data_IF_062953876000
#
_entry.id   IF_062953876000
#
_cell.length_a   1.000
_cell.length_b   1.000
_cell.length_c   1.000
_cell.angle_alpha   90.00
_cell.angle_beta   90.00
_cell.angle_gamma   90.00
#
_symmetry.space_group_name_H-M   'P 1'
#
loop_
_entity.id
_entity.type
_entity.pdbx_description
1 polymer ?
#
# COMPACT_ATOMS: atom_id res chain seq x y z
N UNK A 1 4.84 14.45 -19.61
CA UNK A 1 4.12 13.61 -18.86
C UNK A 1 3.70 11.92 -19.79
N UNK A 2 4.91 10.90 -19.20
CA UNK A 2 5.20 9.35 -19.27
C UNK A 2 3.90 8.74 -20.08
N UNK A 3 3.71 7.72 -20.82
CA UNK A 3 2.56 7.05 -21.13
C UNK A 3 2.33 6.27 -20.08
N UNK A 4 2.68 5.89 -19.20
CA UNK A 4 1.97 5.18 -18.04
C UNK A 4 1.39 6.49 -17.27
N UNK A 5 1.84 7.14 -16.70
CA UNK A 5 0.94 8.62 -16.54
C UNK A 5 0.00 8.78 -16.71
N UNK A 6 -0.07 8.86 -18.26
CA UNK A 6 -1.11 8.97 -19.07
C UNK A 6 -2.25 7.62 -18.58
N UNK A 7 -2.15 6.77 -18.74
CA UNK A 7 -2.96 4.77 -18.45
C UNK A 7 -3.16 5.13 -16.98
N UNK A 8 -2.26 5.56 -15.88
CA UNK A 8 -2.81 5.68 -15.00
C UNK A 8 -4.04 6.60 -14.20
N UNK A 9 -3.67 7.42 -15.14
CA UNK A 9 -4.87 8.72 -15.15
C UNK A 9 -6.52 8.36 -15.57
N UNK A 10 -6.46 7.05 -16.30
CA UNK A 10 -7.75 6.20 -16.97
C UNK A 10 -8.07 4.87 -15.92
N UNK A 11 -7.47 5.18 -14.87
CA UNK A 11 -8.18 3.93 -14.02
C UNK A 11 -8.68 4.61 -12.81
N UNK A 12 -10.18 4.18 -12.74
CA UNK A 12 -11.10 4.14 -12.12
C UNK A 12 -11.38 3.87 -10.79
N UNK A 13 -10.96 4.43 -9.80
CA UNK A 13 -11.49 3.36 -8.51
C UNK A 13 -12.61 4.19 -7.58
N UNK A 14 -13.74 2.72 -7.54
CA UNK A 14 -15.10 3.02 -7.03
C UNK A 14 -15.00 2.40 -5.89
N UNK A 15 -16.37 2.21 -4.83
CA UNK A 15 -16.71 1.42 -4.09
C UNK A 15 -17.27 0.35 -4.88
N UNK A 16 -17.17 -1.08 -5.12
CA UNK A 16 -17.81 -2.15 -6.10
C UNK A 16 -18.68 -1.78 -7.20
N UNK A 17 -18.93 -1.48 -8.26
CA UNK A 17 -19.28 -2.69 -9.24
C UNK A 17 -18.34 -1.88 -10.68
N UNK A 18 -18.32 -3.21 -11.66
CA UNK A 18 -17.80 -3.88 -13.14
C UNK A 18 -17.04 -2.70 -13.64
N UNK A 19 -15.98 -2.83 -14.48
CA UNK A 19 -15.39 -1.83 -15.84
C UNK A 19 -14.20 -1.86 -15.38
N UNK A 20 -13.49 -0.76 -16.29
CA UNK A 20 -12.19 -0.49 -16.06
C UNK A 20 -12.11 0.21 -14.77
N UNK A 21 -12.74 -0.36 -13.56
CA UNK A 21 -12.94 0.12 -11.91
C UNK A 21 -12.11 -0.72 -11.22
N UNK A 22 -11.05 -0.09 -10.70
CA UNK A 22 -11.03 -0.96 -9.15
C UNK A 22 -11.56 -0.88 -7.80
N UNK A 23 -11.89 -2.00 -7.92
CA UNK A 23 -12.87 -1.72 -6.37
C UNK A 23 -11.90 -1.92 -5.22
N UNK A 24 -12.15 -0.80 -4.70
CA UNK A 24 -11.30 -0.58 -3.32
C UNK A 24 -12.19 -1.21 -2.13
N UNK A 25 -11.55 -1.62 -1.45
CA UNK A 25 -9.99 -2.32 -1.50
C UNK A 25 -10.14 -3.58 -1.86
N UNK A 26 -8.62 -3.10 -2.67
CA UNK A 26 -8.44 -4.48 -3.85
C UNK A 26 -6.91 -4.59 -3.24
N UNK A 27 -6.38 -5.69 -3.65
CA UNK A 27 -4.93 -6.46 -4.34
C UNK A 27 -4.47 -5.34 -5.56
N UNK A 28 -3.31 -5.68 -6.09
CA UNK A 28 -2.63 -5.19 -7.41
C UNK A 28 -2.57 -6.54 -8.19
N UNK A 29 -3.71 -6.66 -8.74
CA UNK A 29 -3.75 -7.97 -10.11
C UNK A 29 -4.55 -7.24 -11.05
N UNK A 30 -4.02 -8.16 -12.45
CA UNK A 30 -4.63 -7.87 -13.75
C UNK A 30 -4.20 -6.25 -14.45
N UNK A 31 -4.73 -6.28 -14.84
CA UNK A 31 -4.07 -4.98 -16.25
C UNK A 31 -4.27 -3.45 -15.36
N UNK A 32 -4.96 -3.10 -14.32
CA UNK A 32 -4.60 -2.01 -13.33
C UNK A 32 -3.45 -2.59 -12.19
N UNK A 33 -3.20 -3.76 -12.17
CA UNK A 33 -2.47 -4.35 -11.45
C UNK A 33 -0.74 -3.94 -12.21
N UNK A 34 -0.84 -4.37 -13.54
CA UNK A 34 0.32 -3.85 -14.67
C UNK A 34 0.40 -2.66 -14.44
N UNK A 35 -0.26 -1.86 -14.71
CA UNK A 35 0.12 -0.64 -15.12
C UNK A 35 0.61 -0.02 -13.86
N UNK A 36 0.28 -0.13 -13.03
CA UNK A 36 0.63 0.49 -11.24
C UNK A 36 2.47 0.17 -11.35
N UNK A 37 2.11 -1.08 -11.35
CA UNK A 37 3.55 -1.60 -11.15
C UNK A 37 4.78 -0.93 -12.63
N UNK A 38 4.38 -0.95 -13.84
CA UNK A 38 5.14 -0.12 -14.14
C UNK A 38 5.77 1.27 -13.70
N UNK A 39 4.22 1.78 -13.74
CA UNK A 39 4.68 3.21 -12.88
C UNK A 39 5.35 3.10 -12.05
N UNK A 40 5.49 2.16 -10.79
CA UNK A 40 6.09 1.66 -9.92
C UNK A 40 7.42 1.70 -10.22
N UNK A 41 7.87 0.99 -11.27
CA UNK A 41 9.00 0.39 -11.97
C UNK A 41 9.70 1.65 -12.37
N UNK A 42 9.39 2.39 -12.99
CA UNK A 42 9.51 3.82 -13.51
C UNK A 42 10.12 4.62 -12.44
N UNK A 43 9.23 5.22 -11.57
CA UNK A 43 9.40 5.66 -10.50
C UNK A 43 10.77 5.36 -9.28
N UNK A 44 10.69 3.88 -9.48
CA UNK A 44 11.72 3.38 -8.56
C UNK A 44 13.53 3.00 -9.48
N UNK A 45 13.32 3.33 -10.86
CA UNK A 45 14.41 3.71 -11.83
C UNK A 45 14.76 5.27 -11.60
N UNK A 46 13.76 5.83 -11.45
CA UNK A 46 13.94 7.03 -12.02
C UNK A 46 14.89 7.82 -10.42
N UNK A 47 14.17 7.55 -9.39
CA UNK A 47 14.43 7.98 -8.19
C UNK A 47 15.26 7.64 -7.16
N UNK A 48 15.32 6.04 -7.69
CA UNK A 48 16.17 5.34 -6.55
C UNK A 48 17.29 4.51 -7.54
N UNK A 49 17.75 4.88 -8.29
CA UNK A 49 18.71 4.21 -9.80
C UNK A 49 18.60 2.45 -9.25
N UNK A 50 17.63 2.27 -9.51
CA UNK A 50 17.16 0.46 -8.97
C UNK A 50 17.38 -0.65 -8.08
N UNK A 51 17.57 0.47 -7.11
CA UNK A 51 17.71 -0.21 -5.56
C UNK A 51 17.03 -0.83 -5.16
N UNK A 52 18.20 -2.47 -4.25
CA UNK A 52 17.86 -3.86 -4.39
C UNK A 52 17.11 -3.80 -3.09
N UNK A 53 16.91 -2.55 -2.29
CA UNK A 53 15.94 -3.36 -0.68
C UNK A 53 14.36 -3.07 -1.15
N UNK A 54 14.30 -2.52 -2.63
CA UNK A 54 12.70 -2.53 -3.26
C UNK A 54 12.59 -3.66 -3.88
N UNK A 55 11.59 -4.67 -3.20
CA UNK A 55 11.47 -6.05 -3.73
C UNK A 55 10.19 -6.25 -4.40
N UNK A 56 9.35 -5.31 -4.84
CA UNK A 56 7.77 -5.53 -5.49
C UNK A 56 8.68 -6.29 -7.05
N UNK A 57 7.70 -7.58 -6.78
CA UNK A 57 7.58 -8.00 -8.43
C UNK A 57 6.06 -8.60 -8.97
N UNK A 58 6.16 -8.86 -9.83
CA UNK A 58 5.55 -9.28 -10.99
C UNK A 58 5.38 -10.60 -11.09
N UNK A 59 4.38 -11.23 -10.64
CA UNK A 59 4.13 -12.70 -10.86
C UNK A 59 2.90 -13.26 -11.76
N UNK A 60 2.86 -13.30 -12.95
CA UNK A 60 1.56 -13.25 -13.96
C UNK A 60 1.20 -12.19 -14.22
N UNK A 61 -0.24 -12.54 -12.89
CA UNK A 61 -1.25 -11.12 -13.10
C UNK A 61 -1.50 -10.56 -11.77
N UNK A 62 -0.35 -10.91 -10.48
CA UNK A 62 -0.44 -10.44 -9.71
C UNK A 62 0.85 -9.79 -9.44
N UNK A 63 0.50 -8.85 -8.47
CA UNK A 63 1.88 -7.86 -7.90
C UNK A 63 1.88 -8.73 -6.79
N UNK A 64 3.09 -8.80 -6.05
CA UNK A 64 3.83 -9.69 -4.89
C UNK A 64 5.13 -9.11 -4.34
N UNK A 65 5.68 -9.69 -3.64
CA UNK A 65 7.09 -9.22 -2.67
C UNK A 65 6.94 -8.10 -2.29
N UNK A 66 6.17 -7.06 -1.58
CA UNK A 66 6.03 -5.83 -1.28
C UNK A 66 6.23 -6.08 0.31
N UNK A 67 7.44 -4.97 0.63
CA UNK A 67 8.11 -4.28 1.60
C UNK A 67 7.58 -2.91 1.83
N UNK A 68 7.79 -2.47 3.06
CA UNK A 68 7.11 -0.87 3.64
C UNK A 68 7.72 -0.04 2.56
N UNK A 69 9.53 0.04 1.97
CA UNK A 69 9.40 0.93 1.00
C UNK A 69 8.67 0.83 -0.04
N UNK A 70 8.83 -0.59 -0.63
CA UNK A 70 7.56 -0.92 -2.00
C UNK A 70 6.19 -0.16 -1.84
N UNK A 71 5.67 -0.53 -0.68
CA UNK A 71 4.08 -0.09 -0.20
C UNK A 71 4.22 1.65 -0.36
N UNK A 72 5.32 2.11 -0.05
CA UNK A 72 5.60 3.22 0.30
C UNK A 72 5.68 4.18 -0.98
N UNK A 73 6.53 3.93 -1.99
CA UNK A 73 6.44 4.42 -3.60
C UNK A 73 5.10 4.00 -4.19
N UNK A 74 4.65 3.29 -4.08
CA UNK A 74 3.26 3.07 -5.03
C UNK A 74 2.42 3.95 -4.01
N UNK A 75 2.29 4.03 -2.93
CA UNK A 75 1.38 4.87 -2.52
C UNK A 75 1.66 6.57 -3.33
N UNK A 76 2.56 7.11 -3.16
CA UNK A 76 2.88 8.20 -3.72
C UNK A 76 2.35 8.21 -5.25
N UNK A 77 2.95 7.02 -6.24
CA UNK A 77 2.53 6.57 -7.34
C UNK A 77 1.21 7.51 -7.63
N UNK A 78 0.53 6.29 -6.65
CA UNK A 78 -1.22 6.58 -6.90
C UNK A 78 -2.07 7.64 -6.10
N UNK A 79 -1.76 8.07 -5.41
CA UNK A 79 -2.27 8.76 -3.98
C UNK A 79 -3.07 10.65 -4.92
N UNK A 80 -2.65 11.05 -6.20
CA UNK A 80 -2.85 11.81 -6.79
C UNK A 80 -3.96 11.80 -7.89
N UNK A 81 -4.64 10.53 -8.12
CA UNK A 81 -5.69 9.87 -8.21
C UNK A 81 -6.62 9.38 -7.26
N UNK A 82 -6.66 10.08 -6.23
CA UNK A 82 -7.70 9.51 -5.52
C UNK A 82 -7.71 8.03 -4.69
N UNK A 83 -6.83 7.36 -4.33
CA UNK A 83 -6.81 6.20 -3.98
C UNK A 83 -4.77 6.13 -3.60
N UNK A 84 -5.12 5.13 -2.26
CA UNK A 84 -4.11 5.07 -1.39
C UNK A 84 -3.57 3.74 -1.20
N UNK A 85 -1.97 3.70 -0.61
CA UNK A 85 -2.30 1.98 0.12
C UNK A 85 -3.16 2.21 1.84
N UNK A 86 -3.76 1.23 1.89
CA UNK A 86 -4.63 0.70 3.31
C UNK A 86 -3.24 0.90 3.84
N UNK A 87 -3.93 1.72 5.28
CA UNK A 87 -3.20 1.67 6.36
C UNK A 87 -4.36 0.55 7.17
N UNK A 88 -3.37 0.50 8.72
CA UNK A 88 -4.13 -0.15 10.21
C UNK A 88 -5.50 0.11 10.02
N UNK A 89 -5.97 1.49 9.50
CA UNK A 89 -7.28 1.85 10.28
C UNK A 89 -8.13 1.02 9.30
N UNK A 90 -7.97 0.58 7.94
CA UNK A 90 -8.83 0.49 7.03
C UNK A 90 -8.63 -1.39 7.28
N UNK A 91 -8.21 -2.42 8.09
CA UNK A 91 -8.42 -3.32 8.34
C UNK A 91 -9.37 -4.12 9.08
N UNK A 92 -10.55 -3.42 8.64
CA UNK A 92 -11.81 -3.69 9.11
C UNK A 92 -11.86 -5.45 8.95
N UNK A 93 -13.07 -5.85 9.60
CA UNK A 93 -13.36 -7.22 9.18
C UNK A 93 -13.59 -7.91 7.59
N UNK A 94 -14.45 -6.86 7.05
CA UNK A 94 -14.78 -7.24 5.75
C UNK A 94 -13.03 -6.88 4.69
N UNK A 95 -11.89 -6.12 5.19
CA UNK A 95 -10.53 -6.33 5.10
C UNK A 95 -10.05 -7.73 5.40
N UNK A 96 -10.07 -7.72 6.45
CA UNK A 96 -9.45 -8.95 7.13
C UNK A 96 -9.80 -10.51 6.71
N UNK A 97 -10.90 -10.45 6.21
CA UNK A 97 -11.66 -11.77 5.12
C UNK A 97 -11.22 -11.27 3.94
N UNK A 98 -11.50 -10.61 3.40
CA UNK A 98 -10.89 -10.78 2.08
C UNK A 98 -9.10 -11.00 1.54
N UNK A 99 -8.63 -10.65 2.98
CA UNK A 99 -7.11 -10.88 3.06
C UNK A 99 -6.56 -12.23 3.44
N UNK A 100 -7.93 -12.99 4.10
CA UNK A 100 -7.55 -14.33 4.92
C UNK A 100 -7.06 -15.53 4.09
N UNK A 101 -5.94 -16.04 4.25
CA UNK A 101 -5.76 -17.04 3.78
C UNK A 101 -4.84 -16.60 2.18
N UNK A 102 -4.81 -15.44 2.21
CA UNK A 102 -3.68 -14.65 1.00
C UNK A 102 -2.50 -14.53 1.76
N UNK A 103 -1.79 -13.92 1.27
CA UNK A 103 -0.62 -13.83 1.35
C UNK A 103 -0.36 -12.28 2.24
N UNK A 104 0.79 -11.90 3.24
CA UNK A 104 0.55 -11.07 4.27
C UNK A 104 0.71 -9.47 3.18
N UNK A 105 -0.64 -8.44 4.07
CA UNK A 105 -0.91 -7.27 3.72
C UNK A 105 0.57 -6.22 4.26
N UNK A 106 1.11 -5.46 3.66
CA UNK A 106 2.00 -4.49 4.26
C UNK A 106 1.46 -3.19 4.02
N UNK A 107 1.18 -2.53 5.17
CA UNK A 107 0.54 -0.94 5.20
C UNK A 107 1.55 0.21 4.92
N UNK A 108 0.97 1.36 4.59
CA UNK A 108 2.27 2.42 4.63
C UNK A 108 2.13 3.18 5.95
N UNK A 109 2.73 2.10 7.05
CA UNK A 109 3.23 2.46 8.11
C UNK A 109 4.46 1.81 8.69
N UNK A 110 4.94 3.01 9.98
CA UNK A 110 5.89 2.27 10.81
C UNK A 110 5.82 2.28 12.16
N UNK A 111 5.77 1.15 12.97
CA UNK A 111 5.92 1.03 14.36
C UNK A 111 7.82 1.83 15.06
N UNK A 112 7.67 3.07 15.59
CA UNK A 112 8.83 3.37 16.22
C UNK A 112 8.61 3.34 17.96
N UNK A 113 9.79 2.90 18.09
CA UNK A 113 10.08 2.14 19.47
C UNK A 113 11.33 2.97 20.44
N UNK A 114 12.24 3.20 19.20
CA UNK A 114 13.52 3.81 20.01
C UNK A 114 14.36 3.78 18.82
N UNK A 115 15.45 5.13 18.83
CA UNK A 115 16.45 6.01 18.49
C UNK A 115 17.32 4.83 17.32
N UNK A 116 17.63 4.25 18.31
CA UNK A 116 18.85 2.73 17.92
C UNK A 116 17.71 1.13 17.82
N UNK A 117 18.26 0.76 16.82
CA UNK A 117 17.54 -0.96 16.49
C UNK A 117 18.45 -1.59 16.98
N UNK A 118 18.33 -2.31 18.14
CA UNK A 118 19.13 -3.31 18.57
C UNK A 118 18.91 -4.37 17.59
N UNK A 119 18.23 -4.32 16.69
CA UNK A 119 17.86 -5.98 15.88
C UNK A 119 18.73 -5.70 14.39
N UNK A 120 18.40 -4.65 13.85
CA UNK A 120 19.08 -3.90 12.29
C UNK A 120 19.61 -2.69 12.15
N UNK A 121 20.71 -2.19 12.54
CA UNK A 121 21.36 -0.98 12.52
C UNK A 121 20.81 -0.06 11.18
N UNK A 122 21.19 -0.76 10.51
CA UNK A 122 20.28 0.16 9.01
C UNK A 122 18.67 0.79 8.87
N UNK A 123 18.26 0.64 10.24
CA UNK A 123 17.28 1.39 10.84
C UNK A 123 17.58 2.88 11.53
N UNK A 124 18.45 2.62 12.01
CA UNK A 124 18.85 3.95 13.01
C UNK A 124 19.01 5.14 12.29
N UNK A 125 19.58 5.13 10.95
CA UNK A 125 19.33 6.70 10.39
C UNK A 125 18.22 7.00 9.89
N UNK A 126 17.29 6.06 9.58
CA UNK A 126 15.62 6.53 9.33
C UNK A 126 15.55 6.65 10.55
N UNK A 127 15.52 6.29 12.18
CA UNK A 127 14.78 6.72 12.99
C UNK A 127 14.96 7.78 13.56
N UNK A 128 16.20 8.67 13.64
CA UNK A 128 16.86 9.63 13.76
C UNK A 128 16.53 10.60 13.04
N UNK A 129 16.38 11.05 11.71
CA UNK A 129 15.80 11.70 10.96
C UNK A 129 14.35 11.95 11.32
N UNK A 130 13.99 10.75 11.14
CA UNK A 130 12.26 10.72 11.77
C UNK A 130 12.16 11.75 13.43
N UNK A 131 12.83 11.73 14.39
CA UNK A 131 13.38 12.35 15.84
C UNK A 131 13.54 13.78 15.44
N UNK A 132 14.36 13.97 14.63
CA UNK A 132 15.02 15.56 14.07
C UNK A 132 14.26 16.18 13.56
N UNK A 133 13.10 15.54 12.80
CA UNK A 133 11.88 16.34 12.35
C UNK A 133 11.03 16.80 13.14
N UNK A 134 11.05 16.68 14.42
CA UNK A 134 10.60 17.44 15.71
C UNK A 134 8.85 16.70 15.99
N UNK A 135 8.43 15.70 15.28
CA UNK A 135 7.03 15.27 15.24
C UNK A 135 7.35 14.39 16.17
N UNK A 136 8.23 13.41 16.65
CA UNK A 136 8.12 12.70 17.61
C UNK A 136 8.55 13.09 18.93
N UNK A 137 8.15 12.56 19.77
CA UNK A 137 8.47 13.32 21.40
C UNK A 137 9.44 11.52 21.88
N UNK A 138 10.77 11.82 22.13
CA UNK A 138 11.56 10.84 21.89
C UNK A 138 11.61 10.54 23.57
N UNK A 139 10.98 11.39 24.24
CA UNK A 139 11.03 11.10 25.68
C UNK A 139 9.50 9.86 26.26
N UNK A 140 8.56 10.22 25.17
CA UNK A 140 7.00 9.57 25.20
C UNK A 140 7.64 7.67 24.50
N UNK A 141 8.49 7.73 23.64
CA UNK A 141 8.22 6.57 22.80
C UNK A 141 8.60 5.21 23.85
N UNK A 142 8.99 5.30 24.88
CA UNK A 142 9.54 4.53 25.72
C UNK A 142 8.61 3.79 26.80
N UNK A 143 7.85 4.47 26.78
CA UNK A 143 6.65 4.23 27.41
C UNK A 143 5.22 3.66 26.43
N UNK A 144 5.32 4.99 25.44
CA UNK A 144 4.22 4.55 24.66
C UNK A 144 4.70 4.64 22.94
N UNK A 145 5.18 3.39 22.47
CA UNK A 145 5.94 3.49 21.13
C UNK A 145 4.40 4.22 19.79
N UNK A 146 5.63 4.60 19.08
CA UNK A 146 4.74 5.55 17.80
C UNK A 146 4.09 4.62 17.06
N UNK A 147 3.03 4.64 16.37
CA UNK A 147 2.50 4.61 14.91
C UNK A 147 2.90 5.62 14.03
N UNK A 148 3.42 5.69 13.36
CA UNK A 148 3.91 6.27 12.39
C UNK A 148 3.24 6.43 10.76
N UNK A 149 2.70 7.26 10.12
CA UNK A 149 1.89 7.04 8.91
C UNK A 149 1.89 8.64 8.24
N UNK A 150 1.69 8.74 7.18
CA UNK A 150 1.33 9.68 6.36
C UNK A 150 3.22 9.93 6.11
N UNK A 151 4.29 9.65 5.54
CA UNK A 151 5.31 9.74 5.07
C UNK A 151 6.33 8.99 3.45
N UNK A 152 6.99 10.20 3.51
CA UNK A 152 7.50 9.67 1.69
C UNK A 152 8.66 9.13 2.25
N UNK A 153 9.18 8.18 1.34
CA UNK A 153 10.23 7.81 1.18
C UNK A 153 11.66 8.10 0.14
N UNK A 154 12.71 8.44 0.52
CA UNK A 154 13.22 9.66 -0.62
C UNK A 154 14.50 9.09 -0.90
N UNK A 155 15.64 9.09 -1.76
CA UNK A 155 16.56 8.48 -1.96
C UNK A 155 17.43 8.97 -0.94
N UNK A 156 18.46 8.36 -0.33
CA UNK A 156 19.33 8.17 0.43
C UNK A 156 20.65 7.79 0.54
N UNK A 157 22.15 8.57 0.31
CA UNK A 157 23.13 8.64 -0.37
C UNK A 157 24.33 8.20 0.71
N UNK A 158 23.34 7.93 1.51
CA UNK A 158 24.20 7.42 3.15
C UNK A 158 24.32 5.96 3.30
N UNK A 159 24.91 5.48 3.91
CA UNK A 159 24.81 3.97 4.56
C UNK A 159 23.60 3.10 5.09
N UNK A 160 23.40 2.24 4.56
CA UNK A 160 22.07 1.60 5.02
C UNK A 160 21.37 1.07 3.49
N UNK A 161 19.51 1.16 3.53
CA UNK A 161 19.17 0.85 3.10
C UNK A 161 19.24 1.39 1.14
N UNK A 162 20.02 3.20 1.34
CA UNK A 162 19.85 3.72 0.44
C UNK A 162 18.45 4.68 -0.02
N UNK A 163 17.84 4.39 1.38
CA UNK A 163 16.44 5.80 1.28
C UNK A 163 16.41 5.53 2.63
N UNK A 164 15.80 6.86 2.77
CA UNK A 164 14.89 7.36 4.43
C UNK A 164 13.67 7.81 3.84
N UNK A 165 12.76 7.60 5.66
CA UNK A 165 11.80 8.04 5.53
C UNK A 165 11.40 9.66 5.87
N UNK A 166 10.99 10.34 5.38
CA UNK A 166 10.97 11.90 5.24
C UNK A 166 9.22 12.11 5.57
N UNK A 167 8.77 13.11 7.37
CA UNK A 167 7.41 13.44 7.22
C UNK A 167 6.88 14.00 6.12
N UNK A 168 5.55 13.84 5.31
CA UNK A 168 4.85 14.51 4.23
C UNK A 168 3.23 14.92 5.26
N UNK A 169 2.66 16.24 4.07
CA UNK A 169 1.59 16.60 4.31
C UNK A 169 0.62 15.83 5.57
N UNK A 170 0.61 14.61 5.14
CA UNK A 170 -0.48 14.11 6.27
C UNK A 170 0.51 13.22 6.73
N UNK A 171 1.59 13.66 7.44
CA UNK A 171 2.23 12.83 8.73
C UNK A 171 1.69 12.98 10.12
N UNK A 172 1.02 11.57 10.58
CA UNK A 172 0.35 12.04 11.71
C UNK A 172 1.53 10.50 13.02
N UNK A 173 1.24 10.72 13.98
CA UNK A 173 1.75 9.93 14.64
C UNK A 173 0.65 9.72 16.07
N UNK A 174 0.67 8.44 16.47
CA UNK A 174 -0.33 7.69 17.05
C UNK A 174 0.61 7.37 17.87
N UNK A 175 0.62 7.54 19.32
CA UNK A 175 1.54 7.07 20.37
C UNK A 175 0.49 5.45 21.09
N UNK A 176 1.03 4.61 21.37
CA UNK A 176 0.20 3.61 22.21
C UNK A 176 1.32 2.98 22.81
N UNK A 177 0.79 2.14 23.73
CA UNK A 177 1.42 0.93 24.64
C UNK A 177 1.34 -0.48 24.22
N UNK A 178 0.59 -0.48 23.06
CA UNK A 178 0.25 -1.40 22.76
C UNK A 178 1.39 -2.39 21.92
N UNK A 179 1.97 -1.13 21.64
CA UNK A 179 3.25 -1.57 20.85
C UNK A 179 4.46 -1.90 21.72
N UNK A 180 4.32 -1.61 23.11
CA UNK A 180 5.53 -2.32 23.66
C UNK A 180 5.41 -4.11 23.09
N UNK A 181 6.99 -4.65 23.43
CA UNK A 181 7.79 -5.88 23.60
C UNK A 181 6.65 -6.71 23.96
N UNK A 182 6.42 -6.23 25.28
CA UNK A 182 5.83 -6.94 26.85
C UNK A 182 4.25 -7.54 25.98
N UNK A 183 3.60 -7.43 25.20
CA UNK A 183 2.44 -7.45 24.26
C UNK A 183 2.66 -9.20 23.40
N UNK A 184 3.91 -9.03 23.29
CA UNK A 184 3.95 -9.72 21.90
C UNK A 184 3.66 -11.07 21.98
N UNK A 185 3.41 -11.83 21.11
CA UNK A 185 1.75 -12.82 21.33
C UNK A 185 0.85 -12.95 22.57
N UNK A 186 0.56 -11.43 22.81
CA UNK A 186 -1.13 -11.96 23.36
C UNK A 186 -2.13 -12.24 21.99
N UNK A 187 -3.29 -12.37 22.46
CA UNK A 187 -4.54 -12.72 21.86
C UNK A 187 -5.42 -11.40 21.58
N UNK A 188 -6.15 -11.04 20.80
CA UNK A 188 -7.16 -10.73 20.56
C UNK A 188 -8.43 -11.26 19.30
N UNK A 189 -9.41 -10.13 19.79
CA UNK A 189 -10.62 -10.48 18.65
C UNK A 189 -10.94 -9.47 17.69
N UNK A 190 -10.59 -8.13 18.06
CA UNK A 190 -10.69 -7.66 17.27
C UNK A 190 -9.91 -5.77 17.39
N UNK A 191 -9.89 -4.87 16.45
CA UNK A 191 -9.39 -3.93 16.48
C UNK A 191 -10.17 -2.67 16.58
N UNK A 192 -9.09 -1.34 16.87
CA UNK A 192 -9.99 -0.37 17.04
C UNK A 192 -9.86 0.43 15.82
N UNK A 193 -10.29 2.07 16.09
CA UNK A 193 -10.07 2.83 14.47
C UNK A 193 -8.80 3.50 14.06
N UNK A 194 -7.96 2.80 14.70
CA UNK A 194 -6.12 2.97 14.29
C UNK A 194 -5.74 1.97 14.04
N UNK A 195 -6.73 1.11 13.82
CA UNK A 195 -6.13 -0.56 13.66
C UNK A 195 -6.02 -1.16 14.85
N UNK A 196 -5.59 -1.14 15.72
CA UNK A 196 -4.79 -1.80 17.03
C UNK A 196 -5.99 -2.75 17.75
N UNK A 197 -5.15 -3.81 18.43
CA UNK A 197 -5.83 -5.13 18.91
C UNK A 197 -6.68 -4.53 20.19
N UNK A 198 -7.86 -4.93 20.49
CA UNK A 198 -8.71 -4.62 21.57
C UNK A 198 -8.51 -5.72 22.49
N UNK A 199 -8.38 -6.05 23.99
CA UNK A 199 -9.05 -6.58 24.78
C UNK A 199 -7.89 -7.48 24.95
N UNK A 200 -6.64 -7.19 24.52
CA UNK A 200 -5.56 -7.88 24.41
C UNK A 200 -5.69 -8.82 25.79
N UNK A 201 -5.58 -10.24 26.05
CA UNK A 201 -5.23 -11.31 26.32
C UNK A 201 -4.22 -12.46 25.96
N UNK A 202 -3.84 -13.10 27.31
CA UNK A 202 -2.77 -14.28 27.03
C UNK A 202 -3.14 -15.11 26.32
N UNK A 203 -4.42 -15.74 26.48
CA UNK A 203 -4.82 -17.24 26.21
C UNK A 203 -6.11 -16.97 25.15
N UNK A 204 -7.08 -16.20 25.46
CA UNK A 204 -8.01 -15.63 24.65
C UNK A 204 -8.11 -15.02 23.45
N UNK A 205 -8.50 -15.39 22.79
CA UNK A 205 -8.70 -14.60 21.35
C UNK A 205 -8.39 -15.40 19.83
N UNK A 206 -8.72 -15.04 18.36
CA UNK A 206 -8.93 -16.11 17.70
C UNK A 206 -7.23 -15.34 16.85
N UNK A 207 -7.16 -14.31 17.31
CA UNK A 207 -5.74 -13.29 16.66
C UNK A 207 -4.77 -13.33 17.64
N UNK A 208 -3.39 -13.33 16.51
CA UNK A 208 -2.21 -12.88 17.71
C UNK A 208 -1.69 -11.51 17.48
N UNK A 209 -0.79 -10.71 18.61
CA UNK A 209 -0.51 -9.64 18.12
C UNK A 209 1.14 -9.59 18.10
N UNK A 210 1.90 -9.66 17.31
CA UNK A 210 3.40 -9.68 17.74
C UNK A 210 4.24 -8.16 17.36
N UNK A 211 4.79 -7.72 18.47
CA UNK A 211 5.61 -6.66 18.52
C UNK A 211 6.91 -6.75 18.76
N UNK A 212 7.62 -5.70 18.98
CA UNK A 212 9.47 -6.38 19.78
C UNK A 212 9.85 -5.35 20.65
N UNK A 213 10.65 -5.23 21.04
CA UNK A 213 10.91 -4.69 22.09
C UNK A 213 11.62 -3.26 22.12
N UNK A 214 12.39 -2.83 21.11
CA UNK A 214 13.09 -1.74 20.03
C UNK A 214 12.75 -1.33 18.70
N UNK A 215 13.48 -0.51 18.53
CA UNK A 215 13.87 -0.37 17.26
C UNK A 215 12.66 0.36 16.28
N UNK A 216 12.75 0.63 15.05
CA UNK A 216 11.58 0.78 13.85
C UNK A 216 11.14 -0.81 13.03
N UNK A 217 9.54 -0.72 12.69
CA UNK A 217 9.33 -1.76 12.28
C UNK A 217 8.52 -1.79 11.12
N UNK A 218 8.22 -2.41 10.57
CA UNK A 218 7.09 -2.47 9.64
C UNK A 218 5.68 -2.36 10.43
N UNK A 219 4.73 -2.47 9.61
CA UNK A 219 2.84 -2.77 10.72
C UNK A 219 2.53 -3.65 9.10
N UNK A 220 2.25 -4.82 9.98
CA UNK A 220 1.63 -6.22 8.46
C UNK A 220 0.50 -6.59 9.22
N UNK A 221 -0.45 -6.83 7.66
CA UNK A 221 -1.39 -7.82 8.38
C UNK A 221 -0.93 -9.55 7.33
N UNK A 222 -1.09 -10.28 8.70
CA UNK A 222 -0.65 -11.63 8.31
C UNK A 222 -1.80 -12.69 7.15
N UNK A 223 -1.56 -13.73 6.71
CA UNK A 223 -1.98 -14.59 6.18
C UNK A 223 -3.11 -14.93 7.35
N UNK A 224 -2.94 -14.94 8.36
CA UNK A 224 -4.17 -15.28 9.08
C UNK A 224 -4.89 -14.48 10.18
N UNK A 225 -4.76 -13.39 9.35
CA UNK A 225 -5.13 -12.21 10.22
C UNK A 225 -4.67 -11.57 11.33
N UNK A 226 -3.49 -12.41 11.77
CA UNK A 226 -2.61 -11.47 12.84
C UNK A 226 -1.93 -10.67 12.43
N UNK A 227 -1.62 -9.58 13.13
CA UNK A 227 -0.79 -7.98 12.80
C UNK A 227 0.18 -8.29 13.77
N UNK A 228 0.76 -8.08 13.05
CA UNK A 228 2.54 -8.04 13.33
C UNK A 228 3.50 -6.49 13.07
N UNK A 229 4.01 -6.38 14.23
CA UNK A 229 4.75 -4.80 13.93
C UNK A 229 6.49 -5.36 14.29
N UNK A 230 6.83 -6.64 14.26
CA UNK A 230 7.77 -7.20 14.63
C UNK A 230 9.38 -7.44 13.51
N UNK A 231 8.84 -7.42 12.93
CA UNK A 231 9.94 -7.72 11.55
C UNK A 231 11.34 -6.43 11.98
N UNK A 232 12.35 -6.97 11.88
CA UNK A 232 13.75 -6.02 11.87
C UNK A 232 14.37 -5.35 10.96
N UNK A 233 14.38 -5.79 9.41
CA UNK A 233 14.43 -5.69 8.06
C UNK A 233 13.33 -4.58 7.72
N UNK A 234 13.38 -3.15 7.31
CA UNK A 234 12.43 -2.38 6.51
C UNK A 234 12.62 -3.11 4.86
N UNK A 235 13.48 -3.46 5.03
CA UNK A 235 13.66 -3.84 3.33
C UNK A 235 13.31 -5.40 3.17
N UNK A 236 13.10 -6.09 3.98
CA UNK A 236 12.70 -7.50 3.88
C UNK A 236 11.92 -7.91 3.41
N UNK A 237 10.98 -8.58 2.40
CA UNK A 237 10.03 -9.27 2.07
C UNK A 237 10.12 -10.59 1.94
N UNK A 238 9.38 -11.30 2.77
CA UNK A 238 9.03 -12.73 2.12
C UNK A 238 8.16 -12.69 0.72
N UNK A 239 8.85 -13.57 -0.50
CA UNK A 239 8.34 -13.86 -1.41
C UNK A 239 6.98 -13.52 -2.35
N UNK A 240 5.67 -12.65 -1.12
CA UNK A 240 4.28 -12.74 -1.06
C UNK A 240 4.18 -11.62 -0.16
N UNK A 241 4.64 -10.66 0.00
CA UNK A 241 4.08 -9.72 0.59
C UNK A 241 3.01 -9.17 -0.32
N UNK A 242 1.59 -8.30 -0.35
CA UNK A 242 1.15 -7.61 -0.97
C UNK A 242 0.86 -6.39 -0.82
N UNK A 243 0.29 -5.06 -0.98
CA UNK A 243 -0.19 -4.27 -1.29
C UNK A 243 -1.48 -4.21 -1.68
N UNK A 244 -2.05 -3.37 -0.74
CA UNK A 244 -3.88 -2.86 -1.13
C UNK A 244 -4.54 -2.04 -1.18
N UNK A 245 -4.60 -1.20 -2.29
CA UNK A 245 -4.96 0.00 -2.41
C UNK A 245 -6.62 0.78 -1.77
N UNK A 246 -6.87 1.41 -1.28
CA UNK A 246 -7.93 1.58 -0.59
C UNK A 246 -8.17 3.20 -1.22
N UNK A 247 -9.53 3.52 -1.00
CA UNK A 247 -9.78 4.94 -1.94
C UNK A 247 -9.64 6.10 -0.64
N UNK A 248 -8.96 7.40 -1.00
CA UNK A 248 -8.49 8.36 -0.02
C UNK A 248 -9.35 8.71 0.97
N UNK A 249 -9.45 9.22 1.73
CA UNK A 249 -9.84 10.16 2.40
C UNK A 249 -10.59 11.46 1.72
N UNK A 250 -11.64 12.12 1.08
CA UNK A 250 -12.08 12.84 0.47
C UNK A 250 -11.80 12.98 -0.90
N UNK A 251 -11.28 11.69 -1.16
CA UNK A 251 -11.00 11.15 -2.52
C UNK A 251 -11.96 10.52 -3.46
N UNK A 252 -13.41 11.16 -3.15
CA UNK A 252 -14.61 10.63 -4.01
C UNK A 252 -14.14 11.55 -5.50
N UNK A 253 -13.78 10.88 -6.31
CA UNK A 253 -14.16 11.25 -7.76
C UNK A 253 -15.57 11.34 -8.12
N UNK A 254 -15.36 12.84 -8.69
CA UNK A 254 -17.21 13.34 -9.40
C UNK A 254 -17.66 11.85 -10.29
N UNK A 255 -18.18 10.96 -9.29
CA UNK A 255 -18.81 9.70 -9.64
C UNK A 255 -19.23 9.97 -11.22
N UNK A 256 -20.56 10.69 -11.10
CA UNK A 256 -21.47 10.94 -12.40
C UNK A 256 -20.28 11.38 -13.26
N UNK A 257 -19.08 12.11 -13.64
CA UNK A 257 -18.32 12.50 -14.83
C UNK A 257 -17.39 10.78 -15.19
N UNK A 258 -16.92 10.12 -14.21
CA UNK A 258 -16.68 9.04 -14.48
C UNK A 258 -17.57 7.87 -15.07
N UNK A 259 -18.78 7.73 -14.80
CA UNK A 259 -19.75 6.72 -14.93
C UNK A 259 -20.10 7.88 -16.69
N UNK A 260 -20.39 8.62 -16.92
CA UNK A 260 -19.98 9.34 -17.96
C UNK A 260 -19.55 9.12 -19.32
N UNK A 261 -17.85 9.17 -18.92
CA UNK A 261 -16.79 9.03 -19.20
C UNK A 261 -16.56 7.50 -19.90
N UNK A 262 -16.89 6.84 -18.82
CA UNK A 262 -17.06 5.25 -19.24
C UNK A 262 -17.90 4.52 -20.14
N UNK A 263 -19.66 5.41 -20.28
CA UNK A 263 -20.22 4.67 -20.74
C UNK A 263 -20.32 5.26 -22.24
N UNK A 264 -19.15 6.69 -22.30
CA UNK A 264 -19.27 7.34 -23.63
C UNK A 264 -17.94 6.45 -24.38
N UNK A 265 -16.97 5.95 -23.59
CA UNK A 265 -16.06 4.99 -24.58
C UNK A 265 -15.99 3.63 -24.79
N UNK A 266 -16.87 2.83 -24.53
CA UNK A 266 -17.49 1.78 -24.62
C UNK A 266 -18.56 2.28 -25.64
N UNK A 267 -19.84 3.46 -25.18
CA UNK A 267 -20.29 3.48 -27.04
C UNK A 267 -19.32 3.41 -28.10
N UNK A 268 -18.05 4.48 -27.41
CA UNK A 268 -16.81 4.67 -29.28
C UNK A 268 -16.56 3.31 -29.49
N UNK A 269 -16.83 2.76 -28.53
CA UNK A 269 -15.98 1.56 -29.12
C UNK A 269 -16.46 0.25 -29.93
N UNK A 270 -17.84 0.14 -29.47
CA UNK A 270 -19.62 -0.49 -30.20
C UNK A 270 -19.52 0.25 -31.63
N UNK A 271 -19.78 1.52 -31.85
CA UNK A 271 -19.57 2.48 -32.75
C UNK A 271 -18.23 2.17 -33.75
N UNK A 272 -17.07 2.30 -33.67
CA UNK A 272 -16.01 1.70 -33.79
C UNK A 272 -15.98 0.41 -34.86
N UNK A 273 -16.41 -0.75 -33.90
CA UNK A 273 -17.25 -2.40 -34.27
C UNK A 273 -17.68 -2.30 -35.43
N UNK A 274 -19.11 -1.53 -35.25
CA UNK A 274 -20.27 -1.48 -36.19
C UNK A 274 -19.76 -0.40 -37.63
N UNK A 275 -18.67 0.32 -37.88
CA UNK A 275 -18.75 0.55 -38.51
C UNK A 275 -17.27 -0.36 -39.28
N UNK A 276 -16.96 -1.03 -39.21
CA UNK A 276 -15.59 -1.46 -39.43
C UNK A 276 -16.27 -2.94 -40.47
N UNK A 277 -17.60 -3.47 -39.27
CA UNK A 277 -18.55 -4.41 -39.82
C UNK A 277 -19.07 -3.64 -41.19
N UNK A 278 -19.83 -2.73 -40.87
CA UNK A 278 -20.65 -1.91 -42.36
C UNK A 278 -19.60 -1.98 -43.22
N UNK A 279 -18.17 -1.36 -43.53
CA UNK A 279 -16.93 -1.07 -44.17
C UNK A 279 -16.53 -2.42 -44.64
N UNK A 280 -16.91 -3.45 -43.83
CA UNK A 280 -16.56 -5.01 -44.58
C UNK A 280 -17.73 -5.82 -45.58
N UNK A 281 -19.30 -5.19 -44.88
CA UNK A 281 -20.31 -5.70 -45.90
C UNK A 281 -20.21 -4.63 -47.22
N UNK A 282 -20.24 -3.59 -46.69
CA UNK A 282 -20.16 -3.12 -48.39
C UNK A 282 -18.68 -3.35 -49.26
N UNK A 283 -17.75 -3.18 -48.79
CA UNK A 283 -16.67 -4.07 -49.63
C UNK A 283 -17.06 -5.58 -50.37
N UNK A 284 -17.89 -6.46 -49.60
CA UNK A 284 -18.18 -7.88 -49.99
C UNK A 284 -19.36 -7.63 -51.49
N UNK A 285 -20.24 -6.22 -51.14
CA UNK A 285 -21.64 -6.32 -51.82
C UNK A 285 -20.54 -5.15 -53.26
N UNK A 286 -19.30 -4.51 -52.99
CA UNK A 286 -18.94 -3.76 -54.49
C UNK A 286 -18.12 -4.51 -54.88
N UNK A 287 -17.51 -6.12 -54.46
CA UNK A 287 -16.47 -6.88 -54.74
C UNK A 287 -17.53 -7.92 -55.89
N UNK A 288 -18.62 -7.91 -55.73
CA UNK A 288 -19.65 -8.55 -56.21
C UNK A 288 -20.73 -8.51 -57.58
N UNK A 289 -19.72 -6.99 -57.94
CA UNK A 289 -20.36 -6.47 -59.09
C UNK A 289 -19.00 -6.85 -60.35
#
# INVERSE_FOLDING_TARGET
MTETAKKLGQIVFVPRKNGMIVQTPSFLVGEAGRIIYEAYQEAKAERFNGNKHFQLERKGDEVVGANVPDANLIDQVVRRYGVRVSLPKDWNEEFMRMTDGKHYTTANALVFRSLQDGYNEDNNRIAELIAESGKIDTVKISREPALITGFDIRPNEDEGYGFIAVPSKGFNVHYDERFLGKYSGWKFDEIDEIGMPVGLDKERGKRIWYTRKDGISRFVLNSYRNLSSYYDGLSGSVAYGRVVLVSAEGGAPNYENILEQQRRSELLESLRGTRNCLNQIVSQLEGKK
#
